data_IF_370428053656
#
_entry.id   IF_370428053656
#
_cell.length_a   1.000
_cell.length_b   1.000
_cell.length_c   1.000
_cell.angle_alpha   90.00
_cell.angle_beta   90.00
_cell.angle_gamma   90.00
#
_symmetry.space_group_name_H-M   'P 1'
#
loop_
_entity.id
_entity.type
_entity.pdbx_description
1 polymer ?
#
# COMPACT_ATOMS: atom_id res chain seq x y z
N UNK A 1 14.27 -7.85 6.44
CA UNK A 1 13.64 -8.51 5.54
C UNK A 1 15.02 -9.44 4.90
N UNK A 2 14.44 -10.76 5.03
CA UNK A 2 14.87 -11.52 3.88
C UNK A 2 13.86 -11.04 2.35
N UNK A 3 14.45 -10.45 1.50
CA UNK A 3 13.38 -9.82 0.20
C UNK A 3 14.18 -10.22 -0.76
N UNK A 4 14.16 -11.18 -1.60
CA UNK A 4 14.59 -11.28 -3.19
C UNK A 4 13.40 -10.49 -3.97
N UNK A 5 12.05 -10.85 -3.72
CA UNK A 5 10.93 -9.99 -4.87
C UNK A 5 11.75 -8.63 -5.26
N UNK A 6 11.27 -8.97 -6.64
CA UNK A 6 11.57 -7.38 -7.13
C UNK A 6 10.76 -6.07 -6.72
N UNK A 7 9.06 -6.78 -6.58
CA UNK A 7 7.92 -5.74 -6.28
C UNK A 7 7.40 -6.59 -4.88
N UNK A 8 7.19 -6.05 -4.15
CA UNK A 8 5.84 -6.64 -3.12
C UNK A 8 4.39 -5.61 -2.75
N UNK A 9 2.94 -6.62 -3.13
CA UNK A 9 2.29 -5.53 -3.08
C UNK A 9 1.25 -6.17 -1.80
N UNK A 10 0.82 -4.83 -1.10
CA UNK A 10 -0.31 -5.51 -0.73
C UNK A 10 -1.58 -4.74 -0.11
N UNK A 11 -3.05 -5.42 -0.44
CA UNK A 11 -3.86 -4.95 -0.96
C UNK A 11 -4.86 -4.87 0.37
N UNK A 12 -5.60 -3.74 0.96
CA UNK A 12 -5.92 -3.36 2.19
C UNK A 12 -7.43 -2.79 1.52
N UNK A 13 -8.24 -3.17 2.13
CA UNK A 13 -9.80 -2.50 2.37
C UNK A 13 -10.61 -3.79 1.24
N UNK A 14 -10.41 -5.11 0.74
CA UNK A 14 -10.23 -5.07 -0.53
C UNK A 14 -11.45 -6.34 -0.34
N UNK A 15 -12.29 -6.33 -1.50
CA UNK A 15 -13.84 -6.33 -2.17
C UNK A 15 -13.20 -7.75 -3.37
N UNK A 16 -14.38 -8.52 -3.36
CA UNK A 16 -14.52 -8.89 -5.36
C UNK A 16 -13.95 -7.79 -6.19
N UNK A 17 -13.94 -6.61 -5.68
CA UNK A 17 -14.72 -5.21 -7.11
C UNK A 17 -13.71 -4.19 -6.54
N UNK A 18 -13.03 -4.31 -5.74
CA UNK A 18 -12.33 -2.58 -4.93
C UNK A 18 -11.00 -2.91 -3.73
N UNK A 19 -9.84 -2.50 -4.01
CA UNK A 19 -8.69 -2.66 -3.64
C UNK A 19 -8.40 -1.01 -3.19
N UNK A 20 -7.54 -1.50 -2.20
CA UNK A 20 -6.58 -0.16 -2.08
C UNK A 20 -5.11 -0.75 -2.03
N UNK A 21 -3.97 -0.38 -3.33
CA UNK A 21 -2.74 -0.75 -3.50
C UNK A 21 -2.03 0.25 -2.91
N UNK A 22 -1.06 -1.05 -1.63
CA UNK A 22 0.45 -0.44 -2.02
C UNK A 22 1.59 -0.99 -2.60
N UNK A 23 2.40 -0.77 -3.17
CA UNK A 23 3.44 -1.27 -3.97
C UNK A 23 4.75 -0.58 -3.54
N UNK A 24 5.85 -1.95 -3.29
CA UNK A 24 7.23 -1.82 -3.07
C UNK A 24 7.91 -1.99 -3.91
N UNK A 25 8.46 -1.19 -5.49
CA UNK A 25 9.53 -1.39 -6.28
C UNK A 25 10.80 -1.37 -5.55
N UNK A 26 11.66 -2.56 -5.57
CA UNK A 26 13.13 -2.84 -4.90
C UNK A 26 13.72 -1.99 -5.39
N UNK A 27 13.63 -2.16 -6.60
CA UNK A 27 15.56 -1.89 -7.27
C UNK A 27 15.20 0.02 -7.26
N UNK A 28 14.07 0.55 -7.42
CA UNK A 28 13.67 1.91 -7.40
C UNK A 28 13.85 2.76 -5.65
N UNK A 29 13.64 1.76 -4.92
CA UNK A 29 12.98 2.09 -3.51
C UNK A 29 11.78 3.06 -3.65
N UNK A 30 10.84 2.65 -4.39
CA UNK A 30 9.99 3.30 -4.21
C UNK A 30 8.87 3.05 -3.85
N UNK A 31 8.17 3.61 -2.67
CA UNK A 31 6.69 3.05 -2.38
C UNK A 31 5.91 3.84 -3.23
N UNK A 32 4.53 3.18 -3.61
CA UNK A 32 3.03 3.56 -3.91
C UNK A 32 2.27 3.31 -3.24
N UNK A 33 1.48 4.46 -2.68
CA UNK A 33 -0.06 3.92 -2.74
C UNK A 33 -1.26 5.02 -3.79
N UNK A 34 -1.67 3.41 -4.45
CA UNK A 34 -2.69 3.89 -5.22
C UNK A 34 -4.16 3.35 -4.79
N UNK A 35 -4.59 4.29 -4.93
CA UNK A 35 -6.44 4.13 -4.36
C UNK A 35 -7.62 4.73 -5.41
N UNK A 36 -7.12 4.28 -6.92
CA UNK A 36 -7.56 4.02 -8.25
C UNK A 36 -9.04 3.19 -7.99
N UNK A 37 -9.21 2.20 -7.40
CA UNK A 37 -9.79 1.53 -7.16
C UNK A 37 -10.02 0.83 -5.62
N UNK A 38 -9.89 1.76 -4.82
CA UNK A 38 -10.44 2.08 -3.38
C UNK A 38 -12.32 1.90 -2.99
N UNK A 39 -12.87 2.05 -4.55
CA UNK A 39 -14.23 2.15 -4.33
C UNK A 39 -14.46 3.36 -4.87
N UNK A 40 -15.66 4.28 -4.21
CA UNK A 40 -16.04 5.45 -4.21
C UNK A 40 -15.00 6.54 -4.17
N UNK A 41 -14.03 7.42 -5.48
CA UNK A 41 -13.74 8.47 -6.08
C UNK A 41 -14.85 9.60 -6.02
N UNK A 42 -14.00 11.21 -5.51
CA UNK A 42 -14.47 12.34 -5.13
C UNK A 42 -14.67 12.54 -6.93
N UNK A 43 -15.48 13.61 -7.17
CA UNK A 43 -16.09 14.17 -8.68
C UNK A 43 -14.73 14.92 -8.69
N UNK A 44 -13.67 14.83 -10.39
CA UNK A 44 -12.79 16.00 -10.44
C UNK A 44 -11.55 15.61 -9.41
N UNK A 45 -11.32 14.40 -9.12
CA UNK A 45 -9.98 14.40 -8.64
C UNK A 45 -8.75 14.02 -9.73
N UNK A 46 -7.92 14.80 -9.67
CA UNK A 46 -6.73 14.76 -9.80
C UNK A 46 -5.83 13.50 -9.39
N UNK A 47 -5.45 12.57 -9.51
CA UNK A 47 -4.65 11.76 -9.05
C UNK A 47 -5.08 10.76 -8.19
N UNK A 48 -4.76 9.40 -8.40
CA UNK A 48 -5.49 8.23 -7.61
C UNK A 48 -4.06 7.71 -6.72
N UNK A 49 -2.68 8.33 -7.29
CA UNK A 49 -1.51 7.61 -6.71
C UNK A 49 -0.56 8.18 -6.21
N UNK A 50 -0.07 8.39 -5.02
CA UNK A 50 0.86 8.90 -4.22
C UNK A 50 2.43 7.76 -4.07
N UNK A 51 3.44 8.63 -4.44
CA UNK A 51 4.81 7.79 -4.56
C UNK A 51 5.66 8.30 -4.02
N UNK A 52 6.70 8.09 -3.00
CA UNK A 52 8.28 8.57 -2.95
C UNK A 52 9.32 7.57 -2.56
N UNK A 53 10.54 7.87 -2.74
CA UNK A 53 11.18 6.83 -2.61
C UNK A 53 12.00 7.37 -1.28
N UNK A 54 12.47 5.84 -0.44
CA UNK A 54 12.99 5.49 0.36
C UNK A 54 14.73 6.03 0.10
N UNK A 55 15.01 6.33 1.07
CA UNK A 55 16.65 6.44 1.09
C UNK A 55 17.18 5.52 1.89
N UNK A 56 16.54 4.10 2.10
CA UNK A 56 17.25 2.79 2.91
C UNK A 56 15.93 1.68 2.04
N UNK A 57 16.47 0.65 2.11
CA UNK A 57 15.64 -0.15 1.38
C UNK A 57 14.54 -0.38 2.66
N UNK A 58 13.50 -0.81 2.26
CA UNK A 58 12.09 -1.03 2.81
C UNK A 58 12.12 -2.26 3.98
N UNK A 59 11.99 -1.73 5.48
CA UNK A 59 11.93 -2.54 6.38
C UNK A 59 10.98 -3.10 7.35
N UNK A 60 10.56 -2.02 7.35
CA UNK A 60 9.04 -1.90 7.97
C UNK A 60 7.89 -1.32 7.65
N UNK A 61 6.71 -1.58 7.18
CA UNK A 61 5.58 -0.78 7.10
C UNK A 61 4.44 -1.10 8.44
N UNK A 62 4.13 0.06 8.60
CA UNK A 62 2.84 0.34 9.77
C UNK A 62 1.95 1.39 9.31
N UNK A 63 1.01 0.68 9.14
CA UNK A 63 -0.36 1.06 8.31
C UNK A 63 -1.34 1.21 9.13
N UNK A 64 -2.18 2.19 9.41
CA UNK A 64 -3.67 2.73 10.26
C UNK A 64 -4.31 2.46 8.96
N UNK A 65 -5.27 1.92 9.49
CA UNK A 65 -6.49 1.64 8.71
C UNK A 65 -7.74 1.86 9.23
N UNK A 66 -8.63 3.21 8.61
CA UNK A 66 -9.82 3.34 9.31
C UNK A 66 -10.78 3.44 7.94
N UNK A 67 -11.87 3.75 8.44
CA UNK A 67 -13.02 3.51 7.55
C UNK A 67 -13.08 4.15 6.62
N UNK A 68 -12.22 5.37 6.50
CA UNK A 68 -12.12 6.87 5.25
C UNK A 68 -10.95 7.00 4.65
N UNK A 69 -10.00 6.34 5.56
CA UNK A 69 -8.86 6.74 5.56
C UNK A 69 -7.70 5.58 5.65
N UNK A 70 -6.47 5.83 5.38
CA UNK A 70 -5.07 4.86 5.28
C UNK A 70 -3.62 6.26 5.73
N UNK A 71 -2.81 5.56 6.49
CA UNK A 71 -2.18 6.23 6.45
C UNK A 71 -0.70 4.76 6.45
N UNK A 72 0.01 5.42 6.04
CA UNK A 72 1.16 4.41 6.16
C UNK A 72 2.97 5.30 5.82
N UNK A 73 3.62 4.65 7.49
CA UNK A 73 4.92 4.53 7.80
C UNK A 73 5.49 3.67 7.13
N UNK A 74 6.69 4.25 6.67
CA UNK A 74 7.50 3.41 6.23
C UNK A 74 8.89 3.73 6.61
N UNK A 75 9.46 2.27 7.02
CA UNK A 75 10.49 2.42 8.35
C UNK A 75 9.80 3.34 9.30
N UNK A 76 11.06 3.57 10.03
CA UNK A 76 10.98 4.30 11.42
C UNK A 76 10.55 6.05 11.07
N UNK A 77 9.85 5.91 10.48
CA UNK A 77 9.09 7.39 9.85
C UNK A 77 9.83 8.13 8.52
N UNK A 78 10.34 7.41 8.21
CA UNK A 78 11.65 7.98 7.23
C UNK A 78 10.40 8.19 6.02
N UNK A 79 9.51 8.01 5.51
CA UNK A 79 8.55 8.74 4.85
C UNK A 79 6.89 8.42 5.25
N UNK A 80 5.87 9.10 4.92
CA UNK A 80 4.39 8.68 5.31
C UNK A 80 3.92 9.41 4.50
N UNK A 81 2.89 8.43 3.77
CA UNK A 81 1.89 8.40 2.85
C UNK A 81 0.57 8.34 3.37
N UNK A 82 -0.35 9.60 3.31
CA UNK A 82 -1.50 9.69 3.84
C UNK A 82 -2.88 9.73 2.45
N UNK A 83 -4.19 9.09 2.99
CA UNK A 83 -4.95 8.93 1.75
C UNK A 83 -6.15 9.21 2.26
N UNK A 84 -7.10 9.49 2.02
CA UNK A 84 -8.94 9.18 2.05
C UNK A 84 -9.27 8.25 1.03
N UNK A 85 -9.82 6.93 1.28
CA UNK A 85 -10.20 6.29 0.64
C UNK A 85 -11.94 5.84 1.27
N UNK A 86 -13.03 5.63 0.11
CA UNK A 86 -14.15 5.13 0.72
C UNK A 86 -14.57 3.79 0.02
N UNK A 87 -13.88 2.72 0.64
CA UNK A 87 -14.02 1.38 0.51
C UNK A 87 -15.35 0.90 0.63
N UNK A 88 -15.89 -0.31 0.26
CA UNK A 88 -18.16 -0.74 0.30
C UNK A 88 -17.64 -1.82 1.45
N UNK A 89 -18.59 -1.97 2.34
CA UNK A 89 -18.74 -2.07 3.38
C UNK A 89 -18.58 -3.51 3.64
N UNK A 90 -18.41 -4.59 2.51
CA UNK A 90 -17.82 -5.91 1.93
C UNK A 90 -16.35 -5.78 2.02
N UNK A 91 -15.63 -4.69 1.72
CA UNK A 91 -14.31 -4.42 1.41
C UNK A 91 -13.14 -4.74 2.83
N UNK A 92 -13.75 -6.30 3.23
CA UNK A 92 -13.00 -6.74 4.72
C UNK A 92 -11.64 -7.03 4.53
N UNK A 93 -11.13 -7.65 3.50
CA UNK A 93 -10.12 -8.65 3.08
C UNK A 93 -8.45 -7.56 2.90
N UNK A 94 -7.74 -8.43 3.03
CA UNK A 94 -6.25 -7.99 3.05
C UNK A 94 -5.53 -8.73 2.20
N UNK A 95 -4.47 -8.43 0.90
CA UNK A 95 -4.01 -9.42 0.36
C UNK A 95 -2.71 -9.08 0.34
N UNK A 96 -1.58 -10.40 -0.01
CA UNK A 96 -0.04 -9.34 -0.14
C UNK A 96 0.27 -10.75 -1.15
N UNK A 97 1.17 -9.74 -2.60
CA UNK A 97 1.19 -10.92 -3.68
C UNK A 97 3.37 -9.74 -3.76
N UNK A 98 3.85 -10.90 -4.51
CA UNK A 98 5.29 -10.44 -5.02
C UNK A 98 5.35 -10.88 -6.57
N UNK A 99 6.10 -9.75 -6.93
CA UNK A 99 6.37 -10.16 -8.59
C UNK A 99 7.96 -10.17 -8.32
N UNK A 100 8.30 -11.69 -9.07
CA UNK A 100 9.21 -12.47 -8.93
C UNK A 100 10.37 -12.52 -7.94
N UNK A 101 10.45 -13.98 -7.34
CA UNK A 101 10.63 -13.97 -5.86
C UNK A 101 9.75 -14.09 -4.54
N UNK A 102 10.56 -14.22 -3.44
CA UNK A 102 9.89 -14.09 -2.30
C UNK A 102 10.24 -12.89 -0.98
N UNK A 103 9.10 -12.85 -0.38
CA UNK A 103 9.31 -11.98 1.33
C UNK A 103 9.23 -12.55 2.54
N UNK A 104 10.10 -12.83 3.47
CA UNK A 104 9.22 -13.25 4.46
C UNK A 104 8.45 -12.35 5.35
N UNK A 105 7.17 -11.84 5.77
CA UNK A 105 6.29 -11.36 6.08
C UNK A 105 6.37 -11.57 7.38
N UNK A 106 6.35 -10.41 8.30
CA UNK A 106 6.55 -10.76 9.83
C UNK A 106 5.34 -9.36 10.26
N UNK A 107 4.12 -10.29 10.90
CA UNK A 107 3.19 -9.10 11.66
C UNK A 107 3.59 -9.53 12.94
N UNK A 108 2.98 -7.72 13.62
CA UNK A 108 3.41 -7.99 15.21
C UNK A 108 2.36 -7.23 15.65
#
# INVERSE_FOLDING_TARGET
MDNDATEVYFELRTSKTSSTLIAYNKRENKITLDRSDSGLLPTNVEGTTRSTILETPLKQLQIFVDTSSIEIFCNDGERVLTSRIFPTEDALGIKTSTESGQVYLQFY
#
